data_IF_985505756843
#
_entry.id   IF_985505756843
#
_cell.length_a   1.000
_cell.length_b   1.000
_cell.length_c   1.000
_cell.angle_alpha   90.00
_cell.angle_beta   90.00
_cell.angle_gamma   90.00
#
_symmetry.space_group_name_H-M   'P 1'
#
loop_
_entity.id
_entity.type
_entity.pdbx_description
1 polymer ?
#
# COMPACT_ATOMS: atom_id res chain seq x y z
N UNK A 1 0.50 -11.37 1.08
CA UNK A 1 -0.64 -10.54 0.15
C UNK A 1 -2.26 -10.54 1.09
N UNK A 2 -3.16 -10.25 0.98
CA UNK A 2 -4.60 -10.46 1.19
C UNK A 2 -5.26 -9.68 0.53
N UNK A 3 -6.33 -9.81 0.54
CA UNK A 3 -7.52 -9.33 -0.13
C UNK A 3 -8.47 -9.01 0.77
N UNK A 4 -8.69 -7.60 1.20
CA UNK A 4 -9.52 -6.44 2.64
C UNK A 4 -10.37 -6.26 2.19
N UNK A 5 -11.84 -6.25 2.59
CA UNK A 5 -12.95 -5.62 2.16
C UNK A 5 -13.91 -4.81 3.90
N UNK A 6 -13.56 -4.27 4.09
CA UNK A 6 -14.24 -3.17 5.30
C UNK A 6 -15.25 -2.77 4.90
N UNK A 7 -16.66 -2.78 5.66
CA UNK A 7 -17.91 -2.09 5.83
C UNK A 7 -18.17 -1.84 6.94
N UNK A 8 -18.50 -0.27 7.14
CA UNK A 8 -19.17 0.41 8.24
C UNK A 8 -20.66 -0.23 8.06
N UNK A 9 -21.08 -0.70 9.35
CA UNK A 9 -22.46 -1.32 9.91
C UNK A 9 -22.89 -0.36 10.71
N UNK A 10 -23.91 0.24 10.05
CA UNK A 10 -24.67 1.05 11.45
C UNK A 10 -26.33 1.15 11.03
N UNK A 11 -26.88 1.12 12.22
CA UNK A 11 -28.43 1.54 12.01
C UNK A 11 -29.39 3.24 11.92
N UNK A 12 -30.02 2.46 10.64
CA UNK A 12 -30.77 3.79 10.53
C UNK A 12 -32.41 3.37 10.65
N UNK A 13 -32.92 4.68 11.68
CA UNK A 13 -34.25 4.81 11.74
C UNK A 13 -34.97 4.72 10.65
N UNK A 14 -35.95 4.05 10.62
CA UNK A 14 -36.99 4.27 9.89
C UNK A 14 -38.78 4.78 10.32
N UNK A 15 -39.19 5.77 9.89
CA UNK A 15 -40.29 6.62 10.49
C UNK A 15 -41.58 5.64 11.17
N UNK A 16 -41.56 4.64 10.76
CA UNK A 16 -42.73 3.38 10.85
C UNK A 16 -42.56 2.38 11.35
N UNK A 17 -41.22 1.74 10.91
CA UNK A 17 -41.16 -0.02 11.74
C UNK A 17 -39.99 -0.45 12.23
N UNK A 18 -39.20 0.38 12.73
CA UNK A 18 -37.81 0.21 13.73
C UNK A 18 -36.56 0.95 13.32
N UNK A 19 -35.57 -0.25 13.16
CA UNK A 19 -33.99 0.04 12.62
C UNK A 19 -33.63 -0.63 11.55
N UNK A 20 -33.36 -0.47 10.49
CA UNK A 20 -32.86 -0.94 9.35
C UNK A 20 -31.12 -0.58 9.57
N UNK A 21 -30.55 -2.38 9.42
CA UNK A 21 -29.21 -2.48 9.25
C UNK A 21 -28.51 -2.39 7.92
N UNK A 22 -27.81 -0.93 7.63
CA UNK A 22 -27.47 -0.74 6.55
C UNK A 22 -25.78 -0.87 6.64
N UNK A 23 -25.50 -1.23 5.53
CA UNK A 23 -24.02 -1.55 5.02
C UNK A 23 -23.64 -0.32 3.93
N UNK A 24 -22.16 0.21 4.64
CA UNK A 24 -21.67 1.09 3.56
C UNK A 24 -19.96 0.32 3.54
N UNK A 25 -19.54 -0.43 2.33
CA UNK A 25 -18.33 -0.08 1.94
C UNK A 25 -17.70 0.39 2.10
N UNK A 26 -16.37 0.96 3.14
CA UNK A 26 -15.03 2.20 2.96
C UNK A 26 -14.39 1.59 2.56
N UNK A 27 -13.93 0.77 2.17
CA UNK A 27 -12.37 0.16 1.48
C UNK A 27 -12.70 -1.57 0.94
N UNK A 28 -12.10 -1.47 -0.36
CA UNK A 28 -12.06 -2.57 -0.95
C UNK A 28 -10.23 -2.51 -1.79
N UNK A 29 -9.65 -3.66 -1.58
CA UNK A 29 -8.64 -3.87 -2.08
C UNK A 29 -7.64 -4.49 -1.25
N UNK A 30 -6.01 -4.37 -1.25
CA UNK A 30 -4.99 -5.24 -1.46
C UNK A 30 -4.32 -4.99 -0.18
N UNK A 31 -3.74 -5.58 1.31
CA UNK A 31 -2.78 -5.78 1.49
C UNK A 31 -1.62 -6.32 1.40
N UNK A 32 -0.34 -5.45 1.38
CA UNK A 32 0.66 -6.31 1.10
C UNK A 32 1.60 -6.13 2.30
N UNK A 33 2.06 -7.54 2.47
CA UNK A 33 3.19 -6.76 3.43
C UNK A 33 4.65 -7.92 2.81
N UNK A 34 5.50 -7.19 3.20
CA UNK A 34 7.13 -7.67 2.70
C UNK A 34 7.58 -7.76 4.26
N UNK A 35 8.79 -8.81 4.09
CA UNK A 35 9.80 -8.81 5.36
C UNK A 35 11.02 -8.27 4.39
N UNK A 36 11.45 -6.69 5.45
CA UNK A 36 12.63 -5.91 4.85
C UNK A 36 13.16 -6.86 5.98
N UNK A 37 15.54 -7.06 5.13
CA UNK A 37 16.24 -7.74 5.50
C UNK A 37 16.98 -6.45 7.03
N UNK A 38 16.64 -4.99 6.62
CA UNK A 38 17.74 -4.35 7.91
C UNK A 38 15.68 -3.89 8.67
N UNK A 39 16.18 -3.99 10.24
CA UNK A 39 15.08 -3.69 10.54
C UNK A 39 15.04 -2.01 11.09
N UNK A 40 13.40 -1.59 10.89
CA UNK A 40 13.48 0.03 11.10
C UNK A 40 13.77 0.08 12.63
N UNK A 41 14.16 1.01 13.21
CA UNK A 41 14.85 1.20 14.81
C UNK A 41 13.02 2.01 15.51
N UNK A 42 12.34 2.65 14.48
CA UNK A 42 11.27 3.09 14.76
C UNK A 42 10.16 3.15 13.47
N UNK A 43 8.86 3.29 14.00
CA UNK A 43 7.87 2.87 12.89
C UNK A 43 7.95 4.40 12.00
N UNK A 44 7.67 3.82 10.56
CA UNK A 44 7.64 4.90 9.82
C UNK A 44 6.26 4.61 9.30
N UNK A 45 4.88 5.46 9.17
CA UNK A 45 3.90 5.05 8.43
C UNK A 45 3.86 6.44 7.57
N UNK A 46 2.91 6.46 6.63
CA UNK A 46 2.90 7.13 5.82
C UNK A 46 1.10 7.04 5.31
N UNK A 47 0.59 7.92 5.46
CA UNK A 47 -1.24 8.01 5.33
C UNK A 47 -1.48 8.81 3.52
N UNK A 48 -2.36 8.78 2.42
CA UNK A 48 -3.11 9.59 1.92
C UNK A 48 -3.39 10.72 2.60
N UNK A 49 -2.97 11.66 2.47
CA UNK A 49 -3.10 13.61 2.79
C UNK A 49 -4.60 13.23 2.77
N UNK A 50 -5.80 14.11 3.82
CA UNK A 50 -6.96 14.39 3.86
C UNK A 50 -7.14 15.87 4.23
N UNK A 51 -8.12 16.51 4.30
CA UNK A 51 -8.23 18.25 5.12
C UNK A 51 -7.86 18.10 6.25
N UNK A 52 -8.36 17.12 7.35
CA UNK A 52 -7.57 17.05 8.84
C UNK A 52 -6.87 16.41 9.06
N UNK A 53 -5.91 15.79 8.01
CA UNK A 53 -3.80 15.41 8.27
C UNK A 53 -3.37 15.96 8.89
N UNK A 54 -2.70 15.50 10.44
CA UNK A 54 -2.23 16.39 10.94
C UNK A 54 -0.33 16.83 10.20
N UNK A 55 -0.30 18.07 10.38
CA UNK A 55 1.12 18.02 9.69
C UNK A 55 2.28 17.50 10.12
N UNK A 56 2.71 16.42 9.48
CA UNK A 56 3.37 15.35 9.10
C UNK A 56 4.87 15.85 8.91
N UNK A 57 5.92 14.58 9.28
CA UNK A 57 7.72 15.05 8.45
C UNK A 57 7.19 15.26 7.37
N UNK A 58 8.05 16.50 6.86
CA UNK A 58 7.97 16.89 5.44
C UNK A 58 9.40 16.26 4.65
N UNK A 59 9.23 15.79 3.65
CA UNK A 59 10.26 14.66 2.58
C UNK A 59 10.73 15.72 1.85
N UNK A 60 10.48 16.85 1.53
CA UNK A 60 10.89 17.98 0.52
C UNK A 60 10.63 17.56 -0.51
N UNK A 61 9.65 16.42 -0.84
CA UNK A 61 9.58 16.34 -2.55
C UNK A 61 7.96 16.96 -2.17
N UNK A 62 7.99 17.92 -2.75
CA UNK A 62 6.49 18.49 -3.21
C UNK A 62 5.45 18.15 -3.30
N UNK A 63 5.21 17.07 -4.29
CA UNK A 63 4.33 16.19 -5.22
C UNK A 63 4.06 14.71 -4.25
N UNK A 64 5.28 14.25 -3.14
CA UNK A 64 4.97 13.57 -1.94
C UNK A 64 4.48 14.06 -1.00
N UNK A 65 4.73 15.35 -0.46
CA UNK A 65 3.68 15.83 0.37
C UNK A 65 3.05 16.38 0.76
N UNK A 66 2.23 17.00 -0.76
CA UNK A 66 1.11 16.89 -1.29
C UNK A 66 0.04 15.84 -1.09
N UNK A 67 0.30 14.64 -1.46
CA UNK A 67 -0.03 13.21 -1.78
C UNK A 67 -0.52 12.62 -0.50
N UNK A 68 0.82 12.35 -0.01
CA UNK A 68 1.22 11.98 1.78
C UNK A 68 1.11 12.52 3.03
N UNK A 69 0.75 12.16 3.69
CA UNK A 69 1.14 12.69 5.78
C UNK A 69 1.80 12.04 6.16
N UNK A 70 3.03 11.84 6.09
CA UNK A 70 4.22 11.12 7.05
C UNK A 70 4.39 11.31 8.60
N UNK A 71 3.97 9.70 9.22
CA UNK A 71 4.64 10.03 10.56
C UNK A 71 5.34 8.93 11.24
N UNK A 72 6.74 10.23 11.81
CA UNK A 72 7.66 9.55 12.20
C UNK A 72 7.95 10.09 13.31
N UNK A 73 8.98 8.98 14.40
CA UNK A 73 9.25 9.70 15.12
C UNK A 73 10.41 10.93 15.35
N UNK A 74 11.07 10.86 14.18
CA UNK A 74 11.98 11.99 14.40
C UNK A 74 12.04 12.09 12.71
N UNK A 75 12.71 13.23 12.04
CA UNK A 75 12.60 13.49 10.58
C UNK A 75 14.10 12.49 9.98
N UNK A 76 15.08 11.96 11.22
CA UNK A 76 16.05 11.32 10.27
C UNK A 76 15.55 10.07 10.23
N UNK A 77 14.40 9.54 11.39
CA UNK A 77 13.89 7.46 10.58
C UNK A 77 13.27 7.95 9.78
N UNK A 78 12.46 9.42 9.45
CA UNK A 78 11.59 9.57 7.86
C UNK A 78 12.83 9.36 6.99
N UNK A 79 13.39 9.92 6.88
CA UNK A 79 14.77 9.96 5.76
C UNK A 79 15.63 9.14 5.68
N UNK A 80 15.86 8.08 6.39
CA UNK A 80 16.40 6.93 6.99
C UNK A 80 15.81 5.79 5.68
N UNK A 81 14.45 5.85 5.47
CA UNK A 81 13.58 5.43 4.21
C UNK A 81 12.99 5.74 3.02
N UNK A 82 12.19 7.17 3.93
CA UNK A 82 12.07 8.16 2.28
C UNK A 82 12.91 9.21 1.82
N UNK A 83 14.02 7.72 0.99
CA UNK A 83 15.16 8.44 -0.03
C UNK A 83 14.48 8.93 -1.29
N UNK A 84 15.29 9.55 -1.43
CA UNK A 84 14.81 10.08 -2.52
C UNK A 84 14.03 9.09 -3.67
N UNK A 85 14.91 8.52 -4.20
CA UNK A 85 14.67 7.24 -5.26
C UNK A 85 13.16 6.40 -4.78
N UNK A 86 13.48 6.35 -3.46
CA UNK A 86 12.44 6.02 -3.06
C UNK A 86 10.65 6.73 -2.95
N UNK A 87 11.24 7.92 -2.81
CA UNK A 87 9.85 8.71 -3.19
C UNK A 87 9.77 8.71 -4.50
N UNK A 88 10.46 9.10 -6.09
CA UNK A 88 10.17 8.76 -6.62
C UNK A 88 9.43 7.63 -7.73
N UNK A 89 10.04 6.01 -7.42
CA UNK A 89 9.83 5.17 -7.40
C UNK A 89 8.00 5.36 -6.67
N UNK A 90 7.56 5.75 -5.30
CA UNK A 90 6.31 5.48 -5.15
C UNK A 90 5.08 6.36 -5.73
N UNK A 91 5.88 7.40 -5.99
CA UNK A 91 5.57 8.92 -7.19
C UNK A 91 4.62 8.04 -8.45
N UNK A 92 5.73 7.04 -9.26
CA UNK A 92 5.71 6.70 -10.11
C UNK A 92 4.71 5.17 -10.35
N UNK A 93 4.79 4.27 -9.11
CA UNK A 93 3.66 3.40 -8.60
C UNK A 93 2.54 3.32 -8.34
N UNK A 94 2.04 4.87 -7.67
CA UNK A 94 0.70 5.32 -7.57
C UNK A 94 0.44 5.47 -8.81
N UNK A 95 1.11 6.14 -9.62
CA UNK A 95 0.51 7.06 -11.26
C UNK A 95 0.32 5.63 -12.15
N UNK A 96 1.17 4.67 -11.60
CA UNK A 96 1.14 3.15 -12.77
C UNK A 96 0.08 2.31 -12.09
N UNK A 97 -0.17 1.82 -10.85
CA UNK A 97 -1.06 1.05 -10.89
C UNK A 97 -2.25 0.98 -10.53
N UNK A 98 -3.01 0.12 -11.46
CA UNK A 98 -4.71 0.40 -11.17
C UNK A 98 -5.38 0.04 -10.20
N UNK A 99 -5.45 1.89 -9.02
CA UNK A 99 -5.62 1.72 -7.84
C UNK A 99 -5.15 3.08 -7.35
N UNK A 100 -5.23 3.06 -5.65
CA UNK A 100 -4.00 4.26 -5.60
C UNK A 100 -3.92 3.40 -4.44
N UNK A 101 -2.47 4.32 -3.76
CA UNK A 101 -2.27 3.65 -2.37
C UNK A 101 -2.51 4.76 -1.64
N UNK A 102 -3.05 3.99 -0.55
CA UNK A 102 -3.74 4.59 0.51
C UNK A 102 -2.70 5.02 1.89
N UNK A 103 -2.12 3.64 1.88
CA UNK A 103 -1.23 3.86 2.95
C UNK A 103 0.30 2.87 2.67
N UNK A 104 1.44 3.28 3.48
CA UNK A 104 2.47 2.11 4.01
C UNK A 104 3.27 2.68 5.16
N UNK A 105 3.57 1.61 5.23
CA UNK A 105 4.11 1.71 6.74
C UNK A 105 5.35 0.54 6.59
N UNK A 106 6.56 1.09 7.56
CA UNK A 106 7.93 0.26 7.67
C UNK A 106 7.25 0.30 9.66
N UNK A 107 7.47 -1.34 10.10
CA UNK A 107 7.85 -1.59 11.10
C UNK A 107 8.36 -2.75 11.84
N UNK A 108 9.67 -2.80 12.10
CA UNK A 108 10.64 -3.47 12.56
C UNK A 108 11.34 -4.03 11.05
N UNK A 109 10.99 -5.23 11.07
CA UNK A 109 11.24 -5.75 9.90
C UNK A 109 10.26 -6.16 8.71
N UNK A 110 9.01 -5.21 8.64
CA UNK A 110 8.11 -5.22 7.82
C UNK A 110 7.58 -4.03 7.45
N UNK A 111 7.53 -4.12 6.03
CA UNK A 111 6.60 -3.51 4.91
C UNK A 111 5.87 -3.44 4.73
N UNK A 112 4.28 -2.72 5.02
CA UNK A 112 3.19 -3.13 4.49
C UNK A 112 2.71 -2.03 4.07
N UNK A 113 1.73 -2.16 2.79
CA UNK A 113 1.62 -1.22 1.43
C UNK A 113 -0.16 -1.87 1.10
N UNK A 114 -0.86 -0.80 1.24
CA UNK A 114 -2.43 -0.73 1.43
C UNK A 114 -3.03 -0.23 0.01
N UNK A 115 -3.50 -0.70 -0.90
CA UNK A 115 -4.12 -0.33 -2.27
C UNK A 115 -5.36 -0.41 -2.19
N UNK A 116 -6.15 0.77 -2.84
CA UNK A 116 -7.47 1.08 -3.00
C UNK A 116 -7.46 0.14 -4.36
N UNK A 117 -8.17 -0.53 -4.49
CA UNK A 117 -8.43 -1.56 -6.05
C UNK A 117 -9.68 -2.37 -6.42
N UNK A 118 -9.91 -2.61 -7.41
CA UNK A 118 -11.22 -3.59 -8.10
C UNK A 118 -10.70 -5.27 -8.09
N UNK A 119 -9.18 -4.88 -8.35
CA UNK A 119 -8.92 -6.26 -8.97
C UNK A 119 -7.87 -7.24 -7.40
N UNK A 120 -7.62 -8.32 -7.18
CA UNK A 120 -7.30 -8.92 -5.69
C UNK A 120 -7.06 -10.02 -5.92
N UNK A 121 -6.35 -10.95 -4.97
CA UNK A 121 -5.99 -12.02 -5.44
C UNK A 121 -7.19 -13.13 -5.75
N UNK A 122 -7.01 -13.69 -6.50
CA UNK A 122 -8.31 -14.47 -7.35
C UNK A 122 -9.53 -14.17 -7.32
N UNK A 123 -9.50 -12.77 -7.50
CA UNK A 123 -10.92 -12.01 -7.45
C UNK A 123 -11.36 -11.75 -8.94
N UNK A 124 -13.00 -12.16 -9.19
CA UNK A 124 -13.58 -12.09 -10.37
C UNK A 124 -14.08 -10.88 -10.28
N UNK A 125 -14.39 -9.78 -11.22
CA UNK A 125 -15.37 -8.56 -10.86
C UNK A 125 -15.80 -8.72 -10.64
N UNK A 126 -17.03 -7.71 -9.29
CA UNK A 126 -18.21 -7.97 -9.74
C UNK A 126 -19.33 -7.57 -10.52
N UNK A 127 -18.79 -6.80 -11.66
CA UNK A 127 -19.56 -6.40 -13.04
C UNK A 127 -19.53 -7.77 -13.90
N UNK A 128 -18.78 -8.94 -13.62
CA UNK A 128 -18.85 -9.98 -14.39
C UNK A 128 -19.93 -11.10 -14.14
N UNK A 129 -20.78 -11.41 -15.03
CA UNK A 129 -21.39 -12.54 -14.94
C UNK A 129 -20.97 -14.06 -15.16
N UNK A 130 -21.28 -14.41 -13.99
CA UNK A 130 -20.74 -15.72 -13.51
C UNK A 130 -21.47 -17.32 -14.55
N UNK A 131 -22.55 -16.64 -14.75
CA UNK A 131 -23.44 -17.82 -15.99
C UNK A 131 -22.28 -17.41 -17.37
N UNK A 132 -21.44 -16.66 -18.02
CA UNK A 132 -20.41 -16.58 -18.52
C UNK A 132 -18.72 -16.40 -18.14
N UNK A 133 -18.72 -18.08 -18.24
CA UNK A 133 -17.51 -18.82 -17.47
C UNK A 133 -16.05 -18.32 -18.23
N UNK A 134 -15.97 -17.84 -20.13
CA UNK A 134 -15.11 -17.07 -20.26
C UNK A 134 -14.75 -15.84 -19.80
N UNK A 135 -16.01 -15.05 -19.57
CA UNK A 135 -15.51 -13.70 -18.74
C UNK A 135 -15.14 -13.62 -17.71
N UNK A 136 -15.57 -14.84 -17.36
CA UNK A 136 -15.27 -15.17 -15.65
C UNK A 136 -13.89 -15.53 -15.99
N UNK A 137 -13.25 -16.43 -16.20
CA UNK A 137 -12.24 -16.56 -16.66
C UNK A 137 -11.06 -15.22 -16.98
N UNK A 138 -11.57 -14.82 -18.27
CA UNK A 138 -10.83 -13.24 -18.47
C UNK A 138 -10.43 -12.10 -17.50
N UNK A 139 -11.20 -12.25 -16.23
CA UNK A 139 -11.69 -11.43 -15.41
C UNK A 139 -10.67 -11.73 -14.80
N UNK A 140 -10.52 -13.34 -13.90
CA UNK A 140 -9.87 -13.97 -12.93
C UNK A 140 -7.98 -13.78 -13.08
N UNK A 141 -7.97 -14.26 -14.95
CA UNK A 141 -6.80 -14.41 -15.12
C UNK A 141 -5.97 -12.47 -15.65
N UNK A 142 -7.02 -11.34 -15.84
CA UNK A 142 -6.52 -9.94 -15.59
C UNK A 142 -6.01 -9.98 -14.17
N UNK A 143 -6.61 -10.34 -13.15
CA UNK A 143 -6.81 -9.60 -11.74
C UNK A 143 -5.20 -10.32 -10.93
N UNK A 144 -4.54 -11.77 -11.61
CA UNK A 144 -3.28 -12.27 -11.24
C UNK A 144 -2.32 -11.56 -12.43
N UNK A 145 -2.71 -11.14 -13.16
CA UNK A 145 -1.61 -10.95 -14.13
C UNK A 145 -1.28 -9.16 -13.33
N UNK A 146 -2.12 -8.31 -12.97
CA UNK A 146 -2.14 -6.96 -12.46
C UNK A 146 -1.43 -7.19 -10.95
N UNK A 147 -2.18 -8.27 -9.85
CA UNK A 147 -1.06 -8.49 -9.03
C UNK A 147 0.07 -8.60 -9.27
N UNK A 148 0.75 -10.02 -9.80
CA UNK A 148 1.71 -9.89 -10.59
C UNK A 148 2.78 -8.64 -10.67
N UNK A 149 2.15 -7.82 -12.05
CA UNK A 149 2.74 -6.75 -11.97
C UNK A 149 3.26 -5.59 -10.82
N UNK A 150 2.09 -5.53 -9.53
CA UNK A 150 2.36 -5.05 -8.70
C UNK A 150 3.43 -5.23 -7.66
N UNK A 151 3.71 -6.79 -7.89
CA UNK A 151 4.28 -7.51 -7.20
C UNK A 151 5.94 -7.45 -7.50
N UNK A 152 5.94 -7.54 -8.97
CA UNK A 152 7.53 -7.47 -9.45
C UNK A 152 7.85 -6.03 -9.56
N UNK A 153 7.24 -5.17 -9.23
CA UNK A 153 7.84 -3.80 -9.03
C UNK A 153 7.77 -3.32 -7.78
N UNK A 154 7.72 -3.66 -7.10
CA UNK A 154 8.04 -3.89 -5.39
C UNK A 154 8.97 -4.07 -5.24
N UNK A 155 9.05 -5.69 -5.79
CA UNK A 155 10.30 -6.63 -5.38
C UNK A 155 11.78 -6.08 -5.95
N UNK A 156 11.27 -5.19 -7.35
CA UNK A 156 12.52 -4.31 -7.87
C UNK A 156 12.81 -3.49 -7.40
N UNK A 157 11.50 -2.87 -6.78
CA UNK A 157 11.92 -1.16 -6.10
C UNK A 157 12.61 -1.04 -4.99
N UNK A 158 13.45 0.12 -4.57
CA UNK A 158 14.45 0.71 -3.46
C UNK A 158 13.31 -0.11 -1.79
N UNK A 159 12.37 -0.01 -2.36
CA UNK A 159 12.05 -0.19 -0.60
C UNK A 159 12.19 -1.44 -0.39
N UNK A 160 13.17 -3.11 -0.87
CA UNK A 160 13.52 -3.55 -0.61
C UNK A 160 14.82 -4.22 -1.52
N UNK A 161 15.44 -3.38 -2.11
CA UNK A 161 16.96 -3.67 -2.84
C UNK A 161 17.53 -2.57 -2.19
N UNK A 162 17.56 -1.70 -1.71
CA UNK A 162 18.24 -0.58 -1.00
C UNK A 162 19.03 -1.13 0.00
N UNK A 163 18.72 -2.24 0.70
CA UNK A 163 19.30 -3.03 1.71
C UNK A 163 20.38 -3.98 1.12
N UNK A 164 19.89 -4.42 0.02
CA UNK A 164 20.72 -5.90 -0.12
C UNK A 164 22.72 -5.03 -0.83
N UNK A 165 22.87 -3.45 -0.99
CA UNK A 165 23.94 -2.95 -1.80
C UNK A 165 24.95 -2.74 -0.14
N UNK A 166 24.25 -1.85 0.40
CA UNK A 166 25.00 -2.11 1.77
C UNK A 166 25.28 -3.19 2.47
N UNK A 167 24.72 -4.77 2.24
CA UNK A 167 25.37 -5.33 3.10
C UNK A 167 26.72 -6.29 2.42
N UNK A 168 26.97 -6.03 1.36
CA UNK A 168 28.28 -5.95 0.01
C UNK A 168 29.35 -5.31 0.76
N UNK A 169 28.86 -3.79 0.60
CA UNK A 169 29.83 -2.84 1.04
C UNK A 169 30.25 -2.99 2.40
N UNK A 170 29.90 -3.57 3.26
CA UNK A 170 30.26 -3.74 4.84
C UNK A 170 31.21 -5.14 5.38
N UNK A 171 31.02 -6.16 4.27
CA UNK A 171 31.76 -7.22 4.54
C UNK A 171 33.02 -7.11 3.76
N UNK A 172 33.63 -5.97 2.95
CA UNK A 172 35.13 -5.86 2.39
C UNK A 172 35.75 -5.69 3.02
N UNK A 173 35.55 -4.15 4.44
CA UNK A 173 36.40 -4.01 5.38
C UNK A 173 37.20 -4.26 6.25
N UNK A 174 36.62 -5.92 6.76
CA UNK A 174 36.64 -6.68 7.96
C UNK A 174 37.88 -7.73 7.70
N UNK A 175 37.87 -7.84 6.78
CA UNK A 175 38.87 -9.18 6.52
C UNK A 175 40.15 -9.03 5.71
N UNK A 176 40.42 -7.93 6.71
CA UNK A 176 42.40 -7.96 5.88
C UNK A 176 42.99 -7.46 6.94
#
# INVERSE_FOLDING_TARGET
AANVQLNHVYQKGCSHEGYETCRKMVFKGIVLRCRTWVPVPSPVLANVRTEDSPCGVLTGNNIFDCRFCVTANSKQDAACRLTPRFIDFLTKFDKDVEGQILTFCWEGKIFSLVLETDFGIATIASSVDLSDLDAARRSYIRSLKELGSVLDRLIEGPALTDVVEREEYGRTENDR
#
